data_IF_990015669377
#
_entry.id   IF_990015669377
#
_cell.length_a   1.000
_cell.length_b   1.000
_cell.length_c   1.000
_cell.angle_alpha   90.00
_cell.angle_beta   90.00
_cell.angle_gamma   90.00
#
_symmetry.space_group_name_H-M   'P 1'
#
loop_
_entity.id
_entity.type
_entity.pdbx_description
1 polymer ?
#
# COMPACT_ATOMS: atom_id res chain seq x y z
N UNK A 1 -3.72 6.75 -21.34
CA UNK A 1 -3.38 5.80 -22.39
C UNK A 1 -4.08 4.51 -21.28
N UNK A 2 -4.14 3.60 -22.27
CA UNK A 2 -5.00 1.86 -21.65
C UNK A 2 -3.78 1.02 -22.28
N UNK A 3 -3.27 0.23 -20.87
CA UNK A 3 -2.66 -0.40 -21.43
C UNK A 3 -3.47 -2.04 -21.54
N UNK A 4 -3.00 -2.56 -22.88
CA UNK A 4 -3.36 -4.39 -23.45
C UNK A 4 -2.46 -4.92 -23.05
N UNK A 5 -3.08 -6.40 -23.29
CA UNK A 5 -1.98 -7.83 -23.01
C UNK A 5 -2.89 -8.94 -23.79
N UNK A 6 -2.03 -9.57 -24.28
CA UNK A 6 -2.41 -10.65 -24.99
C UNK A 6 -1.99 -12.08 -24.25
N UNK A 7 -2.37 -12.84 -24.23
CA UNK A 7 -2.48 -13.81 -23.60
C UNK A 7 -3.10 -15.08 -23.88
N UNK A 8 -1.60 -16.12 -23.69
CA UNK A 8 -1.66 -17.75 -24.57
C UNK A 8 -2.53 -18.64 -22.98
N UNK A 9 -3.40 -19.35 -23.72
CA UNK A 9 -3.88 -20.08 -22.30
C UNK A 9 -3.39 -21.99 -23.04
N UNK A 10 -2.99 -22.36 -22.13
CA UNK A 10 -2.40 -23.48 -22.60
C UNK A 10 -3.69 -24.23 -21.95
N UNK A 11 -4.20 -25.14 -23.40
CA UNK A 11 -5.31 -25.92 -23.87
C UNK A 11 -5.55 -27.10 -22.83
N UNK A 12 -4.63 -27.69 -22.49
CA UNK A 12 -4.48 -28.79 -21.65
C UNK A 12 -3.98 -28.43 -20.24
N UNK A 13 -3.84 -27.57 -19.70
CA UNK A 13 -3.79 -26.95 -17.93
C UNK A 13 -4.84 -26.02 -17.93
N UNK A 14 -5.09 -25.00 -18.58
CA UNK A 14 -6.05 -23.88 -18.34
C UNK A 14 -4.90 -22.91 -17.86
N UNK A 15 -3.92 -22.80 -18.00
CA UNK A 15 -3.07 -22.41 -17.47
C UNK A 15 -2.63 -21.09 -18.45
N UNK A 16 -2.55 -19.30 -17.99
CA UNK A 16 -2.60 -18.86 -18.71
C UNK A 16 -1.27 -18.09 -18.53
N UNK A 17 -0.64 -17.63 -19.95
CA UNK A 17 0.87 -16.78 -20.10
C UNK A 17 0.37 -15.52 -20.63
N UNK A 18 0.99 -14.39 -19.49
CA UNK A 18 0.97 -13.17 -20.70
C UNK A 18 1.71 -13.19 -21.38
N UNK A 19 2.04 -12.97 -22.82
CA UNK A 19 2.97 -12.63 -23.82
C UNK A 19 3.48 -11.76 -24.19
N UNK A 20 2.49 -10.63 -24.32
CA UNK A 20 2.60 -9.11 -24.80
C UNK A 20 1.91 -7.85 -24.01
N UNK A 21 2.44 -6.70 -23.82
CA UNK A 21 1.55 -5.95 -23.77
C UNK A 21 2.00 -4.88 -24.91
N UNK A 22 0.43 -3.41 -25.41
CA UNK A 22 0.72 -2.61 -25.98
C UNK A 22 -0.05 -1.82 -25.32
N UNK A 23 0.12 0.15 -25.39
CA UNK A 23 -0.28 0.63 -24.99
C UNK A 23 -1.34 1.39 -26.01
N UNK A 24 -2.61 1.57 -25.98
CA UNK A 24 -3.49 2.53 -26.79
C UNK A 24 -3.78 3.74 -25.92
N UNK A 25 -3.24 4.81 -26.40
CA UNK A 25 -3.11 6.20 -25.82
C UNK A 25 -4.25 6.64 -27.07
N UNK A 26 -5.37 7.40 -26.42
CA UNK A 26 -5.94 8.88 -27.14
C UNK A 26 -5.62 9.45 -27.18
N UNK A 27 -5.20 10.16 -28.22
CA UNK A 27 -3.94 11.55 -28.21
C UNK A 27 -4.23 12.70 -27.50
N UNK A 28 -3.58 13.30 -26.63
CA UNK A 28 -2.44 14.45 -27.34
C UNK A 28 -1.37 14.64 -26.56
N UNK A 29 -0.14 14.31 -27.28
CA UNK A 29 1.06 15.73 -27.11
C UNK A 29 2.32 15.40 -25.87
N UNK A 30 3.10 15.06 -25.86
CA UNK A 30 4.64 15.52 -25.51
C UNK A 30 5.59 15.66 -26.56
N UNK A 31 6.24 16.55 -26.15
CA UNK A 31 7.89 16.04 -27.38
C UNK A 31 8.97 16.01 -26.07
N UNK A 32 10.20 15.82 -26.65
CA UNK A 32 11.29 14.75 -26.10
C UNK A 32 12.17 15.53 -25.14
N UNK A 33 12.32 14.53 -24.01
CA UNK A 33 13.50 15.22 -22.95
C UNK A 33 15.15 15.02 -23.73
N UNK A 34 15.50 16.40 -23.15
CA UNK A 34 17.18 16.45 -23.36
C UNK A 34 18.34 15.90 -21.91
N UNK A 35 19.16 15.35 -22.27
CA UNK A 35 19.63 14.46 -21.04
C UNK A 35 20.43 15.75 -19.95
N UNK A 36 20.83 15.58 -19.20
CA UNK A 36 21.98 16.66 -18.56
C UNK A 36 23.55 16.18 -17.99
N UNK A 37 24.48 17.14 -18.51
CA UNK A 37 25.55 16.58 -18.25
C UNK A 37 26.65 16.86 -16.81
N UNK A 38 28.18 16.35 -16.96
CA UNK A 38 28.86 16.30 -15.99
C UNK A 38 29.04 17.34 -15.48
N UNK A 39 29.54 17.25 -13.98
CA UNK A 39 29.93 18.69 -13.62
C UNK A 39 29.96 18.28 -11.66
N UNK A 40 31.50 17.76 -11.26
CA UNK A 40 31.49 17.75 -9.74
C UNK A 40 32.30 19.07 -9.55
N UNK A 41 31.74 18.35 -8.04
CA UNK A 41 32.46 19.74 -6.75
C UNK A 41 32.23 19.12 -5.70
N UNK A 42 33.34 18.26 -4.79
CA UNK A 42 33.70 18.42 -3.40
C UNK A 42 33.12 19.32 -2.36
N UNK A 43 31.96 19.13 -1.38
CA UNK A 43 32.30 19.66 -0.32
C UNK A 43 32.37 18.50 1.12
N UNK A 44 32.77 18.62 1.99
CA UNK A 44 32.13 17.56 2.93
C UNK A 44 30.64 17.61 3.43
N UNK A 45 30.37 16.79 2.69
CA UNK A 45 28.21 16.55 2.53
C UNK A 45 28.10 15.59 3.79
N UNK A 46 27.65 16.49 5.06
CA UNK A 46 26.59 15.28 5.72
C UNK A 46 25.74 15.06 4.69
N UNK A 47 25.67 13.57 4.83
CA UNK A 47 24.69 12.87 4.37
C UNK A 47 23.33 13.87 4.37
N UNK A 48 22.67 13.99 3.46
CA UNK A 48 20.69 14.19 3.26
C UNK A 48 20.17 13.58 4.21
N UNK A 49 18.61 14.04 4.80
CA UNK A 49 18.39 13.52 6.18
C UNK A 49 17.45 12.46 4.94
N UNK A 50 18.24 10.97 5.97
CA UNK A 50 17.57 9.49 5.62
C UNK A 50 18.67 8.88 5.08
N UNK A 51 19.90 9.44 5.37
CA UNK A 51 21.34 8.71 4.69
C UNK A 51 22.55 9.14 5.44
N UNK A 52 23.47 7.78 6.04
CA UNK A 52 24.62 7.80 6.80
C UNK A 52 25.76 7.77 5.60
N UNK A 53 27.13 7.57 6.25
CA UNK A 53 27.93 7.44 5.31
C UNK A 53 28.35 5.99 5.33
N UNK A 54 28.42 5.50 4.84
CA UNK A 54 29.21 4.15 4.78
C UNK A 54 30.90 4.18 5.28
N UNK A 55 31.28 3.00 5.57
CA UNK A 55 32.92 2.96 5.91
C UNK A 55 33.94 2.94 4.91
N UNK A 56 33.17 3.42 3.64
CA UNK A 56 34.05 4.46 2.33
C UNK A 56 33.49 5.59 2.12
N UNK A 57 32.80 6.28 2.97
CA UNK A 57 32.13 7.42 2.94
C UNK A 57 31.24 7.87 1.90
N UNK A 58 30.58 6.56 1.48
CA UNK A 58 29.48 6.95 0.71
C UNK A 58 28.32 7.14 1.46
N UNK A 59 27.17 8.12 1.21
CA UNK A 59 26.21 8.31 1.02
C UNK A 59 25.04 7.21 0.79
N UNK A 60 24.86 6.34 2.19
CA UNK A 60 23.84 4.88 2.02
C UNK A 60 22.37 5.17 2.79
N UNK A 61 21.64 4.62 2.35
CA UNK A 61 20.29 4.92 3.03
C UNK A 61 20.75 4.24 4.56
N UNK A 62 20.57 5.24 5.44
CA UNK A 62 20.32 4.83 7.20
C UNK A 62 18.99 3.59 6.95
N UNK A 63 19.55 2.19 7.60
CA UNK A 63 19.04 1.06 7.84
C UNK A 63 17.42 1.57 8.54
N UNK A 64 16.41 2.43 7.95
CA UNK A 64 15.15 2.52 8.65
C UNK A 64 13.99 2.65 7.85
N UNK A 65 13.17 1.96 8.86
CA UNK A 65 11.49 2.49 9.10
C UNK A 65 12.52 4.40 9.13
N UNK A 66 11.69 5.01 7.87
CA UNK A 66 11.78 6.54 8.17
C UNK A 66 10.25 7.36 8.43
N UNK A 67 10.24 7.84 9.45
CA UNK A 67 9.35 8.15 9.85
C UNK A 67 8.61 9.86 10.41
N UNK A 68 8.42 10.32 9.06
CA UNK A 68 8.42 11.98 9.04
C UNK A 68 6.62 11.98 9.54
N UNK A 69 5.99 11.59 10.41
CA UNK A 69 4.79 11.74 10.83
C UNK A 69 4.48 12.73 11.78
N UNK A 70 3.26 13.83 11.78
CA UNK A 70 3.28 14.66 12.84
C UNK A 70 2.10 14.90 13.89
N UNK A 71 1.52 15.41 14.42
CA UNK A 71 0.12 16.15 15.24
C UNK A 71 -0.52 14.10 15.33
N UNK A 72 -1.72 13.79 14.77
CA UNK A 72 -2.74 13.12 15.01
C UNK A 72 -1.89 11.50 14.24
N UNK A 73 -1.69 11.59 13.14
CA UNK A 73 -1.08 10.19 12.72
C UNK A 73 -0.21 9.64 13.45
N UNK A 74 1.34 10.81 13.99
CA UNK A 74 2.38 10.01 14.68
C UNK A 74 1.53 9.99 16.48
N UNK A 75 0.83 10.26 16.81
CA UNK A 75 0.19 10.09 17.91
C UNK A 75 -0.77 8.40 17.97
N UNK A 76 -1.08 7.95 17.18
CA UNK A 76 -1.79 7.14 16.37
C UNK A 76 -0.94 5.73 16.44
N UNK A 77 -0.19 6.39 15.24
CA UNK A 77 1.51 5.40 15.11
C UNK A 77 2.09 4.72 15.97
N UNK A 78 2.41 5.99 17.21
CA UNK A 78 3.54 5.52 18.31
C UNK A 78 2.50 4.35 19.47
N UNK A 79 0.85 4.50 18.95
CA UNK A 79 0.12 3.91 19.99
C UNK A 79 0.26 2.87 19.37
N UNK A 80 0.09 2.46 18.25
CA UNK A 80 0.12 0.96 16.92
C UNK A 80 1.24 0.37 17.49
N UNK A 81 2.66 1.25 17.32
CA UNK A 81 4.14 0.82 17.77
C UNK A 81 4.16 -0.03 19.30
N UNK A 82 3.30 0.75 20.42
CA UNK A 82 3.79 0.19 21.53
C UNK A 82 2.70 -0.83 21.80
N UNK A 83 1.65 -1.18 21.06
CA UNK A 83 1.00 -2.39 20.96
C UNK A 83 1.44 -3.44 20.62
N UNK A 84 1.12 -4.75 21.42
CA UNK A 84 1.49 -6.07 20.59
C UNK A 84 0.81 -6.50 19.35
N UNK A 85 0.08 -5.54 18.68
CA UNK A 85 -0.79 -6.05 17.49
C UNK A 85 0.06 -6.45 16.25
N UNK A 86 -0.26 -6.92 15.53
CA UNK A 86 0.02 -7.29 14.20
C UNK A 86 0.66 -6.44 13.75
N UNK A 87 0.67 -5.17 13.40
CA UNK A 87 0.88 -3.86 13.00
C UNK A 87 2.32 -3.71 13.06
N UNK A 88 2.67 -4.09 14.48
CA UNK A 88 4.48 -3.94 14.91
C UNK A 88 5.01 -4.76 14.23
N UNK A 89 4.66 -6.19 13.60
CA UNK A 89 5.04 -7.36 13.07
C UNK A 89 5.49 -7.18 11.74
N UNK A 90 4.03 -6.33 10.81
CA UNK A 90 3.79 -6.25 9.80
C UNK A 90 5.43 -4.87 9.70
N UNK A 91 5.45 -4.06 10.43
CA UNK A 91 6.99 -2.65 10.08
C UNK A 91 7.82 -3.56 9.96
N UNK A 92 7.98 -4.31 11.08
CA UNK A 92 9.60 -5.37 11.58
C UNK A 92 9.96 -6.07 10.01
N UNK A 93 9.19 -5.70 9.28
CA UNK A 93 9.36 -6.26 7.93
C UNK A 93 10.49 -5.63 6.75
N UNK A 94 10.04 -4.47 7.13
CA UNK A 94 11.09 -3.23 7.07
C UNK A 94 12.63 -2.65 6.95
N UNK A 95 12.77 -3.79 8.02
CA UNK A 95 13.55 -3.42 9.09
C UNK A 95 15.08 -4.29 8.74
N UNK A 96 15.91 -4.24 9.18
CA UNK A 96 17.50 -4.56 8.67
C UNK A 96 18.38 -4.47 7.63
N UNK A 97 19.34 -5.19 7.97
CA UNK A 97 20.74 -4.73 6.88
C UNK A 97 20.41 -4.38 5.47
N UNK A 98 19.40 -5.45 5.13
CA UNK A 98 19.11 -5.55 3.45
C UNK A 98 17.53 -5.54 3.29
N UNK A 99 16.77 -4.97 3.30
CA UNK A 99 14.95 -5.26 3.78
C UNK A 99 15.45 -5.30 1.97
N UNK A 100 14.02 -6.15 1.74
CA UNK A 100 13.53 -6.08 0.30
C UNK A 100 13.03 -4.90 0.12
N UNK A 101 12.58 -3.55 0.85
CA UNK A 101 12.43 -2.41 0.84
C UNK A 101 12.40 -2.03 2.07
N UNK A 102 12.64 -0.55 1.95
CA UNK A 102 12.69 0.12 3.19
C UNK A 102 11.21 0.97 2.98
N UNK A 103 10.75 1.77 4.46
CA UNK A 103 9.35 2.13 5.27
C UNK A 103 9.55 3.48 4.59
N UNK A 104 8.86 4.12 4.19
CA UNK A 104 8.70 6.16 4.66
C UNK A 104 7.54 6.11 4.86
N UNK A 105 7.13 7.07 5.64
CA UNK A 105 5.78 7.29 6.27
C UNK A 105 5.82 9.18 6.26
N UNK A 106 5.23 9.53 5.59
CA UNK A 106 5.03 10.95 5.37
C UNK A 106 3.59 11.37 5.64
N UNK A 107 3.36 12.88 5.55
CA UNK A 107 2.34 13.92 5.71
C UNK A 107 2.09 14.12 4.06
N UNK A 108 1.33 13.65 3.66
CA UNK A 108 0.74 14.69 2.17
C UNK A 108 -1.10 14.87 2.24
N UNK A 109 -0.72 16.27 3.06
CA UNK A 109 -2.51 16.75 2.39
C UNK A 109 -2.87 17.50 1.19
N UNK A 110 -1.88 17.41 0.18
CA UNK A 110 -2.33 17.48 -1.22
C UNK A 110 -2.94 16.38 -1.95
N UNK A 111 -3.22 15.28 -1.18
CA UNK A 111 -4.19 14.36 -1.42
C UNK A 111 -5.16 14.37 -1.28
N UNK A 112 -6.16 13.68 -2.42
CA UNK A 112 -7.71 14.16 -2.22
C UNK A 112 -8.75 14.11 -1.17
N UNK A 113 -9.37 14.88 -0.98
CA UNK A 113 -10.12 14.92 -0.15
C UNK A 113 -10.38 13.49 0.73
N UNK A 114 -11.13 13.10 -0.31
CA UNK A 114 -11.69 11.46 -0.03
C UNK A 114 -10.51 10.02 0.41
N UNK A 115 -9.02 10.65 0.16
CA UNK A 115 -8.02 9.84 0.52
C UNK A 115 -7.57 10.17 1.81
N UNK A 116 -7.29 9.28 2.55
CA UNK A 116 -6.39 9.14 4.00
C UNK A 116 -5.23 9.13 4.09
N UNK A 117 -5.49 8.32 3.14
CA UNK A 117 -3.31 7.56 2.84
C UNK A 117 -3.62 7.11 1.69
N UNK A 118 -2.37 6.72 1.04
CA UNK A 118 -2.11 6.09 -0.11
C UNK A 118 -0.70 5.68 -0.17
N UNK A 119 -0.28 4.12 -0.41
CA UNK A 119 0.80 4.08 -0.33
C UNK A 119 1.10 3.93 -1.76
N UNK A 120 2.23 4.11 -2.41
CA UNK A 120 3.25 4.58 -3.67
C UNK A 120 3.67 3.24 -3.82
N UNK A 121 4.06 3.01 -5.25
CA UNK A 121 4.47 1.85 -5.51
C UNK A 121 6.07 2.17 -5.50
N UNK A 122 7.27 1.06 -4.96
CA UNK A 122 8.31 1.36 -4.63
C UNK A 122 9.04 1.95 -5.75
N UNK A 123 10.07 3.25 -5.20
CA UNK A 123 10.78 3.65 -6.37
C UNK A 123 12.57 3.82 -5.59
N UNK A 124 13.56 2.86 -6.15
CA UNK A 124 14.77 2.88 -5.31
C UNK A 124 14.55 2.31 -3.89
N UNK A 125 13.88 0.82 -3.71
CA UNK A 125 13.81 0.25 -2.78
C UNK A 125 13.00 0.84 -1.61
N UNK A 126 12.29 1.87 -2.02
CA UNK A 126 11.66 2.44 -0.98
C UNK A 126 10.59 2.87 -1.25
N UNK A 127 9.57 2.32 -0.55
CA UNK A 127 7.93 2.11 -0.68
C UNK A 127 7.39 3.59 0.23
N UNK A 128 6.71 4.13 0.25
CA UNK A 128 6.21 5.44 1.04
C UNK A 128 5.05 4.87 0.94
N UNK A 129 4.57 5.74 2.31
CA UNK A 129 3.00 5.58 2.53
C UNK A 129 3.12 6.83 3.25
N UNK A 130 2.02 7.97 2.32
CA UNK A 130 1.06 8.81 2.60
C UNK A 130 -0.10 9.29 3.46
N UNK A 131 0.46 9.95 4.13
CA UNK A 131 -0.94 10.22 5.13
C UNK A 131 -1.78 11.40 5.42
N UNK A 132 -2.82 11.84 5.04
CA UNK A 132 -3.82 13.50 4.79
C UNK A 132 -3.91 13.61 6.19
N UNK A 133 -3.51 14.36 6.55
CA UNK A 133 -3.97 15.05 7.74
C UNK A 133 -4.83 15.83 8.27
N UNK A 134 -5.10 16.63 7.50
CA UNK A 134 -6.51 17.52 6.85
C UNK A 134 -7.23 16.56 7.15
N UNK A 135 -7.88 15.31 6.45
CA UNK A 135 -8.54 14.88 6.85
C UNK A 135 -8.98 13.75 7.83
N UNK A 136 -7.89 13.63 8.76
CA UNK A 136 -8.17 12.85 9.83
C UNK A 136 -8.49 13.76 11.02
N UNK A 137 -9.02 14.63 10.65
CA UNK A 137 -9.51 15.75 11.32
C UNK A 137 -11.27 14.79 11.87
N UNK A 138 -11.61 14.32 10.79
CA UNK A 138 -13.03 13.58 10.84
C UNK A 138 -13.10 12.52 11.37
N UNK A 139 -12.10 11.89 11.41
CA UNK A 139 -11.87 10.51 11.94
C UNK A 139 -11.45 10.21 13.66
N UNK A 140 -12.12 9.01 14.09
CA UNK A 140 -11.77 8.74 15.16
C UNK A 140 -10.06 8.03 15.47
N UNK A 141 -9.64 7.79 16.64
CA UNK A 141 -8.65 7.16 17.12
C UNK A 141 -8.38 5.54 16.02
N UNK A 142 -9.26 5.48 16.50
CA UNK A 142 -9.48 3.70 15.83
C UNK A 142 -9.49 3.88 14.06
N UNK A 143 -10.56 4.83 13.55
CA UNK A 143 -10.10 5.62 12.25
C UNK A 143 -8.63 5.19 11.71
N UNK A 144 -8.08 6.80 12.45
CA UNK A 144 -6.81 6.76 12.34
C UNK A 144 -5.95 5.37 11.99
N UNK A 145 -5.92 4.21 12.92
CA UNK A 145 -5.35 3.23 13.40
C UNK A 145 -5.57 2.13 12.28
N UNK A 146 -6.85 1.96 11.64
CA UNK A 146 -7.82 1.07 10.33
C UNK A 146 -7.03 1.78 9.12
N UNK A 147 -6.59 3.26 9.10
CA UNK A 147 -6.13 3.53 7.86
C UNK A 147 -4.32 2.86 7.91
N UNK A 148 -3.99 3.18 9.00
CA UNK A 148 -2.81 2.64 9.18
C UNK A 148 -2.22 1.06 8.21
N UNK A 149 -3.18 0.30 8.99
CA UNK A 149 -3.27 -1.34 9.12
C UNK A 149 -3.69 -1.21 7.65
N UNK A 150 -4.61 -0.68 7.38
CA UNK A 150 -4.88 -0.67 5.57
C UNK A 150 -3.47 -0.69 4.70
N UNK A 151 -2.57 0.55 4.45
CA UNK A 151 -1.70 1.03 3.45
C UNK A 151 -0.60 -0.14 4.68
N UNK A 152 -0.52 -0.34 5.64
CA UNK A 152 1.04 -1.49 5.87
C UNK A 152 0.78 -2.76 4.80
N UNK A 153 -0.34 -3.21 4.75
CA UNK A 153 -0.86 -4.45 3.68
C UNK A 153 -0.47 -3.90 2.61
N UNK A 154 -0.93 -3.02 1.64
CA UNK A 154 -0.28 -2.24 0.42
C UNK A 154 0.98 -2.34 0.28
N UNK A 155 2.10 -2.27 1.55
CA UNK A 155 3.43 -2.00 1.32
C UNK A 155 3.70 -3.58 1.21
N UNK A 156 3.48 -4.13 2.47
CA UNK A 156 3.47 -5.49 2.47
C UNK A 156 3.32 -6.54 1.06
N UNK A 157 2.39 -6.08 0.20
CA UNK A 157 1.97 -6.53 -1.00
C UNK A 157 3.57 -6.13 -2.11
N UNK A 158 3.37 -4.36 -2.11
CA UNK A 158 4.59 -4.51 -2.97
C UNK A 158 5.74 -4.70 -2.26
N UNK A 159 6.25 -4.77 -1.25
CA UNK A 159 7.72 -5.84 -0.69
C UNK A 159 7.64 -7.13 -1.22
N UNK A 160 6.23 -7.64 -1.71
CA UNK A 160 6.02 -8.70 -2.20
C UNK A 160 7.01 -9.11 -3.62
N UNK A 161 5.77 -8.23 -4.32
CA UNK A 161 5.94 -7.83 -5.75
C UNK A 161 7.61 -7.56 -6.07
N UNK A 162 8.54 -6.67 -5.22
CA UNK A 162 9.58 -6.37 -5.15
C UNK A 162 10.99 -7.34 -4.99
N UNK A 163 10.40 -8.33 -4.15
CA UNK A 163 11.20 -10.08 -3.69
C UNK A 163 10.66 -10.43 -5.02
N UNK A 164 10.03 -10.85 -5.60
CA UNK A 164 9.41 -11.39 -6.84
C UNK A 164 9.98 -10.69 -8.09
N UNK A 165 10.13 -9.39 -8.29
CA UNK A 165 11.30 -8.78 -9.61
C UNK A 165 12.59 -8.48 -9.32
N UNK A 166 12.94 -8.48 -8.08
CA UNK A 166 14.79 -8.59 -7.79
C UNK A 166 14.95 -7.22 -8.27
N UNK A 167 14.02 -6.70 -7.91
CA UNK A 167 14.71 -4.62 -8.49
C UNK A 167 14.30 -3.89 -7.50
N UNK A 168 14.92 -3.08 -7.73
CA UNK A 168 14.46 -1.40 -6.78
C UNK A 168 13.18 -0.70 -7.16
N UNK A 169 12.88 -0.88 -7.81
CA UNK A 169 11.64 -0.69 -8.72
C UNK A 169 10.61 -1.24 -9.39
N UNK A 170 9.29 -1.03 -9.26
CA UNK A 170 7.82 -1.77 -10.02
C UNK A 170 7.63 -1.68 -10.93
N UNK A 171 7.67 -0.64 -11.53
CA UNK A 171 7.94 0.29 -13.04
C UNK A 171 8.56 -0.41 -14.20
N UNK A 172 7.76 -0.48 -15.36
CA UNK A 172 8.78 -1.43 -16.56
C UNK A 172 8.65 -0.51 -17.48
N UNK A 173 9.71 -0.42 -17.76
CA UNK A 173 9.66 0.38 -19.36
C UNK A 173 9.48 0.21 -20.55
N UNK A 174 9.42 -1.24 -20.48
CA UNK A 174 9.20 -2.45 -21.63
C UNK A 174 7.87 -3.11 -21.15
N UNK A 175 7.25 -3.46 -22.27
CA UNK A 175 6.48 -4.70 -22.14
C UNK A 175 7.04 -5.95 -21.58
N UNK A 176 8.19 -6.24 -22.06
CA UNK A 176 8.88 -7.82 -21.88
C UNK A 176 9.04 -7.29 -20.35
N UNK A 177 9.77 -6.31 -19.64
CA UNK A 177 10.11 -6.03 -18.51
C UNK A 177 8.88 -6.20 -17.72
N UNK A 178 7.34 -5.98 -17.69
CA UNK A 178 6.27 -6.03 -17.42
C UNK A 178 5.78 -7.69 -17.09
N UNK A 179 6.05 -8.22 -18.25
CA UNK A 179 5.73 -9.88 -18.85
C UNK A 179 7.10 -10.49 -17.73
N UNK A 180 8.26 -10.09 -17.45
CA UNK A 180 9.11 -10.91 -16.80
C UNK A 180 8.58 -10.48 -15.23
N UNK A 181 8.13 -9.45 -14.90
CA UNK A 181 7.33 -9.18 -13.37
C UNK A 181 6.73 -9.63 -12.95
N UNK A 182 5.30 -10.00 -14.03
CA UNK A 182 4.52 -10.88 -13.92
C UNK A 182 4.64 -12.04 -13.73
N UNK A 183 5.31 -12.67 -14.49
CA UNK A 183 5.64 -14.15 -14.72
C UNK A 183 6.38 -14.47 -13.17
N UNK A 184 7.25 -13.62 -12.87
CA UNK A 184 7.71 -13.72 -11.83
C UNK A 184 7.05 -13.81 -10.12
N UNK A 185 5.98 -13.36 -10.08
CA UNK A 185 5.01 -13.25 -9.14
C UNK A 185 4.34 -15.20 -9.58
N UNK A 186 3.85 -15.08 -10.46
CA UNK A 186 3.57 -16.37 -10.66
C UNK A 186 4.57 -17.73 -9.61
N UNK A 187 5.63 -18.32 -9.90
CA UNK A 187 6.80 -18.65 -8.97
C UNK A 187 6.84 -18.37 -7.82
N UNK A 188 6.69 -17.70 -7.38
CA UNK A 188 7.07 -17.11 -6.07
C UNK A 188 5.75 -16.49 -5.27
N UNK A 189 4.73 -16.18 -5.65
CA UNK A 189 3.81 -15.43 -4.88
C UNK A 189 2.36 -15.88 -5.52
N UNK A 190 2.19 -17.04 -6.38
CA UNK A 190 0.53 -17.75 -6.73
C UNK A 190 -0.63 -17.15 -6.23
N UNK A 191 -0.88 -16.70 -5.09
CA UNK A 191 -2.35 -16.35 -5.20
C UNK A 191 -1.86 -14.76 -5.87
N UNK A 192 -0.68 -13.88 -5.11
CA UNK A 192 -0.90 -12.30 -5.65
C UNK A 192 -0.67 -12.45 -7.23
N UNK A 193 -0.49 -13.26 -7.57
CA UNK A 193 -0.69 -13.34 -9.15
C UNK A 193 -2.12 -13.71 -9.51
N UNK A 194 -2.63 -14.44 -8.98
CA UNK A 194 -4.01 -14.80 -9.27
C UNK A 194 -4.80 -13.49 -9.58
N UNK A 195 -4.43 -12.72 -8.15
CA UNK A 195 -5.19 -11.44 -8.29
C UNK A 195 -5.00 -10.55 -9.21
N UNK A 196 -3.76 -10.22 -9.56
CA UNK A 196 -2.79 -9.48 -10.33
C UNK A 196 -3.23 -9.53 -12.07
N UNK A 197 -3.34 -11.07 -12.30
CA UNK A 197 -3.23 -11.27 -13.15
C UNK A 197 -5.02 -11.60 -14.50
N UNK A 198 -5.34 -12.54 -13.44
CA UNK A 198 -7.13 -12.45 -13.32
C UNK A 198 -8.18 -11.52 -13.33
N UNK A 199 -7.75 -10.89 -12.08
CA UNK A 199 -8.68 -9.66 -11.93
C UNK A 199 -8.32 -8.41 -12.61
N UNK A 200 -7.64 -7.92 -12.98
CA UNK A 200 -7.16 -6.61 -13.89
C UNK A 200 -7.82 -5.19 -14.01
N UNK A 201 -8.41 -5.38 -13.02
CA UNK A 201 -9.58 -4.14 -12.73
C UNK A 201 -8.46 -2.74 -11.82
N UNK A 202 -8.44 -1.91 -11.87
CA UNK A 202 -7.55 -1.02 -10.85
C UNK A 202 -7.57 -1.48 -9.43
N UNK A 203 -8.62 -2.02 -8.98
CA UNK A 203 -9.27 -2.30 -7.70
C UNK A 203 -8.68 -3.88 -7.02
N UNK A 204 -7.89 -4.58 -7.93
CA UNK A 204 -7.39 -6.08 -7.55
C UNK A 204 -6.89 -6.11 -5.90
N UNK A 205 -6.58 -5.34 -5.85
CA UNK A 205 -5.22 -4.87 -4.29
C UNK A 205 -6.43 -5.05 -3.24
N UNK A 206 -7.60 -4.25 -3.35
CA UNK A 206 -8.27 -4.25 -2.53
C UNK A 206 -9.03 -5.19 -2.65
N UNK A 207 -9.63 -6.09 -3.46
CA UNK A 207 -10.38 -7.35 -3.87
C UNK A 207 -9.44 -8.45 -3.10
N UNK A 208 -8.13 -8.57 -3.36
CA UNK A 208 -7.44 -9.62 -2.64
C UNK A 208 -7.35 -9.10 -0.68
N UNK A 209 -7.15 -7.85 -0.44
CA UNK A 209 -7.21 -7.36 0.61
C UNK A 209 -8.72 -7.71 1.53
N UNK A 210 -9.74 -7.27 0.92
CA UNK A 210 -11.20 -7.70 1.15
C UNK A 210 -11.11 -9.49 1.34
N UNK A 211 -11.03 -10.21 0.79
CA UNK A 211 -10.87 -11.32 0.86
C UNK A 211 -10.02 -11.81 1.72
N UNK A 212 -8.65 -11.47 1.68
CA UNK A 212 -7.64 -12.47 2.67
C UNK A 212 -7.03 -11.41 4.11
N UNK A 213 -6.97 -10.24 3.56
CA UNK A 213 -6.37 -9.66 4.74
C UNK A 213 -7.39 -8.29 5.85
N UNK A 214 -8.60 -8.70 5.37
CA UNK A 214 -9.88 -7.85 6.33
C UNK A 214 -9.52 -8.76 7.81
N UNK A 215 -9.67 -9.53 8.10
CA UNK A 215 -10.00 -10.15 9.53
C UNK A 215 -8.09 -9.91 10.48
N UNK A 216 -7.01 -9.57 9.65
CA UNK A 216 -6.02 -8.95 10.09
C UNK A 216 -6.00 -7.85 10.17
N UNK A 217 -6.48 -6.61 9.49
CA UNK A 217 -7.31 -5.06 9.29
C UNK A 217 -7.86 -5.50 10.70
N UNK A 218 -8.41 -5.71 11.10
CA UNK A 218 -9.73 -6.28 12.70
C UNK A 218 -9.20 -6.40 13.72
N UNK A 219 -7.42 -7.70 13.60
CA UNK A 219 -6.72 -7.78 14.58
C UNK A 219 -6.26 -6.57 15.44
N UNK A 220 -5.51 -6.14 13.93
CA UNK A 220 -5.34 -4.77 14.05
C UNK A 220 -5.15 -3.79 15.01
N UNK A 221 -6.31 -3.23 14.86
CA UNK A 221 -7.58 -2.32 15.20
C UNK A 221 -8.01 -2.96 16.71
N UNK A 222 -8.50 -4.29 16.76
CA UNK A 222 -9.22 -4.72 18.11
C UNK A 222 -8.01 -4.67 18.81
N UNK A 223 -6.92 -4.75 18.52
CA UNK A 223 -5.65 -4.79 19.71
C UNK A 223 -4.96 -3.57 20.28
N UNK A 224 -5.55 -2.57 19.10
CA UNK A 224 -4.95 -0.76 19.17
C UNK A 224 -5.97 -0.35 20.33
N UNK A 225 -7.05 -1.04 19.78
CA UNK A 225 -8.81 -0.65 21.21
C UNK A 225 -8.46 -1.28 22.52
N UNK A 226 -7.60 -1.82 22.46
CA UNK A 226 -7.39 -3.10 23.89
C UNK A 226 -8.24 -3.76 24.04
N UNK A 227 -9.62 -4.50 22.97
CA UNK A 227 -10.39 -5.21 22.97
C UNK A 227 -11.67 -4.89 23.49
N UNK A 228 -12.04 -3.04 23.66
CA UNK A 228 -13.11 -2.57 24.01
C UNK A 228 -14.42 -2.72 23.07
N UNK A 229 -14.32 -3.14 21.84
CA UNK A 229 -15.66 -3.62 21.26
C UNK A 229 -15.89 -5.09 20.91
N UNK A 230 -17.01 -5.03 20.76
CA UNK A 230 -17.06 -6.90 19.78
C UNK A 230 -16.20 -7.18 19.01
N UNK A 231 -15.91 -8.44 18.54
CA UNK A 231 -15.19 -8.36 17.42
C UNK A 231 -15.60 -8.17 16.11
N UNK A 232 -16.97 -8.15 15.90
CA UNK A 232 -17.69 -7.61 14.67
C UNK A 232 -17.69 -6.68 14.78
N UNK A 233 -17.48 -5.66 15.50
CA UNK A 233 -17.48 -3.88 15.09
C UNK A 233 -15.97 -4.09 14.62
N UNK A 234 -14.99 -4.71 15.20
CA UNK A 234 -13.90 -4.37 14.15
C UNK A 234 -13.40 -4.66 12.66
N UNK A 235 -13.93 -6.29 12.65
CA UNK A 235 -14.64 -6.65 11.42
C UNK A 235 -15.45 -6.09 10.21
N UNK A 236 -16.21 -5.32 10.86
CA UNK A 236 -16.98 -4.37 10.13
C UNK A 236 -16.13 -2.92 9.83
N UNK A 237 -15.90 -2.28 10.91
CA UNK A 237 -14.54 -1.28 10.44
C UNK A 237 -13.82 -1.92 9.57
N UNK A 238 -13.07 -2.81 9.69
CA UNK A 238 -12.19 -3.58 8.38
C UNK A 238 -12.32 -3.53 7.24
N UNK A 239 -13.44 -2.91 7.13
CA UNK A 239 -14.28 -2.55 5.29
C UNK A 239 -14.01 -1.24 4.94
N UNK A 240 -13.57 -0.64 5.80
CA UNK A 240 -13.24 0.72 5.11
C UNK A 240 -12.27 0.69 4.19
N UNK A 241 -11.95 1.14 3.21
CA UNK A 241 -11.00 1.22 1.81
C UNK A 241 -11.33 0.01 1.37
N UNK A 242 -11.81 -1.45 1.73
CA UNK A 242 -12.35 -2.27 1.33
C UNK A 242 -13.46 -2.54 0.71
N UNK A 243 -14.77 -1.83 0.98
CA UNK A 243 -15.69 -2.17 0.69
C UNK A 243 -16.30 -1.66 -0.39
N UNK A 244 -16.29 -0.10 -0.28
CA UNK A 244 -16.50 1.10 -1.26
C UNK A 244 -15.39 1.64 -1.61
N UNK A 245 -14.73 1.73 -2.39
CA UNK A 245 -13.70 2.01 -3.20
C UNK A 245 -13.87 3.37 -3.70
N UNK A 246 -14.82 4.18 -4.31
CA UNK A 246 -15.34 5.28 -4.69
C UNK A 246 -16.83 5.02 -4.97
N UNK A 247 -17.46 6.23 -5.67
CA UNK A 247 -19.19 6.73 -5.78
C UNK A 247 -19.72 5.65 -6.31
N UNK A 248 -19.14 4.91 -7.19
CA UNK A 248 -19.82 4.12 -7.71
C UNK A 248 -18.79 2.46 -7.98
N UNK A 249 -17.19 2.34 -7.27
CA UNK A 249 -16.76 1.37 -7.16
C UNK A 249 -16.61 0.89 -5.93
N UNK A 250 -16.79 -0.42 -6.29
CA UNK A 250 -16.69 -1.83 -4.85
C UNK A 250 -15.99 -2.86 -5.27
N UNK A 251 -15.39 -3.40 -4.51
CA UNK A 251 -15.11 -4.99 -4.00
C UNK A 251 -16.08 -5.80 -4.47
N UNK A 252 -15.93 -7.05 -5.05
CA UNK A 252 -16.44 -7.84 -5.61
C UNK A 252 -17.20 -8.98 -4.10
N UNK A 253 -15.86 -8.61 -3.14
CA UNK A 253 -16.38 -9.24 -2.15
C UNK A 253 -17.48 -8.41 -1.23
N UNK A 254 -17.26 -7.26 -1.55
CA UNK A 254 -18.55 -6.43 -0.80
C UNK A 254 -19.77 -6.28 -1.43
N UNK A 255 -19.93 -6.67 -2.98
CA UNK A 255 -20.85 -7.00 -3.75
C UNK A 255 -21.95 -8.19 -3.28
N UNK A 256 -21.11 -9.27 -2.87
CA UNK A 256 -21.81 -10.67 -2.52
C UNK A 256 -22.29 -10.26 -1.24
N UNK A 257 -22.05 -9.38 -0.46
CA UNK A 257 -23.04 -9.45 0.85
C UNK A 257 -24.02 -8.77 0.83
N UNK A 258 -24.88 -9.70 1.67
CA UNK A 258 -26.54 -9.12 1.93
C UNK A 258 -26.54 -7.42 2.47
N UNK A 259 -27.92 -7.15 1.72
CA UNK A 259 -28.21 -5.82 2.37
C UNK A 259 -28.33 -5.40 3.32
N UNK A 260 -29.21 -6.72 3.82
CA UNK A 260 -28.85 -5.99 5.80
C UNK A 260 -27.46 -5.89 6.37
N UNK A 261 -26.62 -6.86 5.98
CA UNK A 261 -25.41 -6.80 6.09
C UNK A 261 -24.37 -5.83 6.24
N UNK A 262 -24.04 -5.32 4.96
CA UNK A 262 -24.03 -4.00 4.54
C UNK A 262 -24.55 -2.41 5.15
N UNK A 263 -26.28 -2.70 5.33
CA UNK A 263 -26.19 -1.94 6.27
C UNK A 263 -25.87 -1.56 7.64
N UNK A 264 -25.96 -2.70 8.19
CA UNK A 264 -25.43 -2.96 9.24
C UNK A 264 -23.85 -2.60 9.68
N UNK A 265 -23.15 -2.80 8.72
CA UNK A 265 -21.70 -2.68 8.41
C UNK A 265 -21.21 -0.99 8.35
N UNK A 266 -22.20 -0.26 7.62
CA UNK A 266 -22.12 1.05 7.16
C UNK A 266 -22.36 1.48 8.80
N UNK A 267 -23.52 0.93 9.75
CA UNK A 267 -23.77 1.73 11.01
C UNK A 267 -22.60 1.67 11.62
N UNK A 268 -21.79 0.65 11.60
CA UNK A 268 -20.87 0.39 12.80
C UNK A 268 -19.83 1.31 12.23
N UNK A 269 -18.77 1.04 10.71
CA UNK A 269 -18.20 2.21 10.61
C UNK A 269 -18.87 3.88 10.29
N UNK A 270 -20.05 3.91 10.82
CA UNK A 270 -20.61 5.34 11.27
C UNK A 270 -20.20 5.73 12.24
N UNK A 271 -20.31 4.76 13.55
CA UNK A 271 -20.15 4.88 15.16
C UNK A 271 -19.22 5.06 15.82
N UNK A 272 -17.87 4.01 14.62
CA UNK A 272 -16.79 3.52 15.35
C UNK A 272 -15.19 4.31 14.38
N UNK A 273 -15.90 4.34 13.44
CA UNK A 273 -14.56 5.08 12.34
C UNK A 273 -14.78 6.28 12.53
N UNK A 274 -15.31 6.61 12.17
CA UNK A 274 -16.03 8.23 12.26
C UNK A 274 -16.39 9.02 13.59
N UNK A 275 -17.08 8.32 14.35
CA UNK A 275 -17.75 9.36 15.85
C UNK A 275 -17.02 7.97 16.85
N UNK A 276 -15.99 7.45 16.87
CA UNK A 276 -15.27 6.78 17.70
C UNK A 276 -14.47 7.79 18.73
N UNK A 277 -13.68 7.57 19.67
CA UNK A 277 -13.04 7.96 20.66
C UNK A 277 -11.97 8.91 19.76
N UNK A 278 -11.56 10.13 20.10
CA UNK A 278 -10.62 11.01 19.47
C UNK A 278 -9.74 11.47 20.85
N UNK A 279 -8.60 10.79 21.03
CA UNK A 279 -7.71 11.01 22.19
C UNK A 279 -5.97 11.31 21.79
N UNK A 280 -5.77 11.10 20.40
CA UNK A 280 -4.74 11.68 19.64
C UNK A 280 -5.34 12.98 19.67
N UNK A 281 -4.14 14.35 19.69
CA UNK A 281 -4.20 15.33 19.30
C UNK A 281 -3.39 15.97 18.49
#
# INVERSE_FOLDING_TARGET
CELWGYFLTNDDTGERTLIYTWYVCSRSGQPDQVPPGDGGGGETESCGTGYIQDEYGNCVLDDQIIVELTGKAKCVYDKLMNSNSGFKNAILKFDGEFPVSHLKLTINNALASNVYGETQPPVDFVTEIQFNENSFASLSDLGIATVFAHEIIHAEIFRKMLSAAQRGTLNSNTPEEQVILVNSLKNNFPGLYDYYERRWKPTWNHEMMANHYRSTIADVIQQFDNNRLPRSTYEAVAWVGLGKLDKNLTTIAWDNLPPDVKTSIDTLIRNNFYNGPKNCN
#
